data_IF_089141360952
#
_entry.id   IF_089141360952
#
_cell.length_a   1.000
_cell.length_b   1.000
_cell.length_c   1.000
_cell.angle_alpha   90.00
_cell.angle_beta   90.00
_cell.angle_gamma   90.00
#
_symmetry.space_group_name_H-M   'P 1'
#
loop_
_entity.id
_entity.type
_entity.pdbx_description
1 polymer ?
#
# COMPACT_ATOMS: atom_id res chain seq x y z
N UNK A 1 -8.69 -69.78 21.73
CA UNK A 1 -8.00 -68.93 21.83
C UNK A 1 -7.89 -67.59 22.04
N UNK A 2 -8.57 -67.35 20.52
CA UNK A 2 -8.39 -66.02 19.78
C UNK A 2 -9.26 -64.71 20.14
N UNK A 3 -10.46 -65.15 20.22
CA UNK A 3 -11.38 -64.35 20.95
C UNK A 3 -10.92 -63.61 21.93
N UNK A 4 -11.19 -63.99 22.96
CA UNK A 4 -11.13 -64.03 24.67
C UNK A 4 -10.33 -62.78 24.49
N UNK A 5 -8.78 -62.99 23.83
CA UNK A 5 -7.49 -61.84 23.86
C UNK A 5 -8.11 -60.35 23.15
N UNK A 6 -9.03 -60.69 22.17
CA UNK A 6 -9.74 -59.19 21.64
C UNK A 6 -10.66 -58.75 22.19
N UNK A 7 -11.00 -59.30 23.07
CA UNK A 7 -12.55 -58.69 23.57
C UNK A 7 -11.53 -58.18 25.20
N UNK A 8 -10.74 -58.42 25.97
CA UNK A 8 -10.07 -58.25 26.85
C UNK A 8 -9.61 -57.06 26.82
N UNK A 9 -8.34 -56.50 25.73
CA UNK A 9 -7.86 -55.61 25.00
C UNK A 9 -8.61 -54.40 24.53
N UNK A 10 -10.25 -54.91 23.94
CA UNK A 10 -10.88 -53.40 23.95
C UNK A 10 -11.94 -53.68 25.23
N UNK A 11 -11.82 -53.83 26.22
CA UNK A 11 -12.74 -53.51 26.95
C UNK A 11 -11.96 -52.84 27.98
N UNK A 12 -10.18 -53.24 27.96
CA UNK A 12 -9.22 -51.92 28.85
C UNK A 12 -9.05 -50.92 27.99
N UNK A 13 -9.28 -51.15 27.26
CA UNK A 13 -8.96 -49.61 25.80
C UNK A 13 -10.20 -48.87 26.64
N UNK A 14 -11.21 -49.58 26.50
CA UNK A 14 -12.66 -48.59 26.79
C UNK A 14 -12.67 -47.82 28.45
N UNK A 15 -11.85 -48.90 29.09
CA UNK A 15 -11.67 -48.53 30.67
C UNK A 15 -10.65 -47.87 30.71
N UNK A 16 -10.09 -47.07 30.34
CA UNK A 16 -8.79 -45.84 30.25
C UNK A 16 -9.47 -44.30 30.62
N UNK A 17 -8.78 -43.93 31.27
CA UNK A 17 -9.41 -42.50 31.42
C UNK A 17 -8.61 -41.64 30.55
N UNK A 18 -9.60 -41.26 29.57
CA UNK A 18 -9.17 -39.77 29.04
C UNK A 18 -8.85 -38.98 29.54
N UNK A 19 -7.80 -38.86 29.76
CA UNK A 19 -7.16 -36.99 30.62
C UNK A 19 -6.98 -36.09 29.02
N UNK A 20 -8.76 -36.00 29.42
CA UNK A 20 -8.64 -34.48 28.42
C UNK A 20 -8.20 -33.40 29.14
N UNK A 21 -6.76 -33.50 29.03
CA UNK A 21 -6.33 -32.30 29.20
C UNK A 21 -5.92 -31.11 28.31
N UNK A 22 -7.20 -30.14 28.37
CA UNK A 22 -6.75 -29.03 27.45
C UNK A 22 -5.40 -28.65 27.35
N UNK A 23 -4.86 -28.33 26.45
CA UNK A 23 -3.34 -27.13 26.44
C UNK A 23 -4.34 -26.27 26.81
N UNK A 24 -4.51 -25.93 27.62
CA UNK A 24 -4.28 -24.49 28.28
C UNK A 24 -2.81 -23.58 27.72
N UNK A 25 -2.57 -23.02 26.24
CA UNK A 25 -1.92 -22.14 26.41
C UNK A 25 -2.30 -21.20 27.50
N UNK A 26 -1.31 -21.07 28.90
CA UNK A 26 -1.29 -20.19 29.86
C UNK A 26 -0.30 -19.24 28.64
N UNK A 27 -0.38 -18.42 28.11
CA UNK A 27 0.41 -17.10 27.75
C UNK A 27 0.42 -16.43 29.23
N UNK A 28 1.54 -16.69 29.39
CA UNK A 28 2.21 -15.91 30.77
C UNK A 28 1.82 -14.46 30.23
N UNK A 29 0.57 -13.93 31.10
CA UNK A 29 0.46 -12.87 31.00
C UNK A 29 0.90 -11.84 31.73
N UNK A 30 2.32 -11.68 31.40
CA UNK A 30 3.12 -10.88 31.60
C UNK A 30 4.56 -9.98 30.85
N UNK A 31 3.75 -9.89 29.15
CA UNK A 31 4.70 -8.94 28.33
C UNK A 31 3.59 -7.89 27.75
N UNK A 32 2.41 -7.66 27.94
CA UNK A 32 1.57 -6.62 27.45
C UNK A 32 2.00 -5.48 27.70
N UNK A 33 3.15 -4.47 27.60
CA UNK A 33 3.31 -3.64 27.49
C UNK A 33 2.75 -2.57 26.59
N UNK A 34 1.32 -2.29 27.22
CA UNK A 34 0.40 -0.89 26.99
C UNK A 34 1.52 -0.09 26.77
N UNK A 35 1.67 0.79 25.92
CA UNK A 35 1.94 1.79 25.06
C UNK A 35 1.02 2.96 26.04
N UNK A 36 1.83 3.71 26.53
CA UNK A 36 0.86 5.07 26.37
C UNK A 36 0.44 5.63 24.84
N UNK A 37 -0.85 6.19 25.42
CA UNK A 37 -1.58 6.52 23.69
C UNK A 37 0.09 7.87 23.36
N UNK A 38 -0.06 7.54 22.35
CA UNK A 38 1.44 8.58 21.50
C UNK A 38 0.38 9.70 21.97
N UNK A 39 0.89 10.31 23.07
CA UNK A 39 0.95 11.97 23.38
C UNK A 39 1.21 12.94 21.93
N UNK A 40 1.27 13.38 21.00
CA UNK A 40 1.72 14.05 19.73
C UNK A 40 0.64 15.02 20.01
N UNK A 41 1.08 16.36 19.64
CA UNK A 41 0.70 17.60 19.30
C UNK A 41 0.93 17.98 17.60
N UNK A 42 0.34 18.65 16.75
CA UNK A 42 0.62 18.94 15.79
C UNK A 42 0.22 20.83 15.00
N UNK A 43 1.39 21.65 14.96
CA UNK A 43 0.87 23.09 14.62
C UNK A 43 1.60 23.37 13.35
N UNK A 44 1.20 24.10 12.59
CA UNK A 44 -0.06 24.38 12.54
C UNK A 44 -0.55 22.98 11.79
N UNK A 45 -2.35 22.93 11.64
CA UNK A 45 -3.06 22.03 12.05
C UNK A 45 -3.56 21.86 10.33
N UNK A 46 -2.97 22.63 9.54
CA UNK A 46 -3.42 22.44 8.11
C UNK A 46 -2.08 23.92 7.43
N UNK A 47 -1.66 23.57 6.59
CA UNK A 47 -1.13 24.38 5.18
C UNK A 47 -1.62 24.51 3.85
N UNK A 48 -0.48 24.81 3.53
CA UNK A 48 -0.83 24.99 1.63
C UNK A 48 -0.48 23.50 1.00
N UNK A 49 -1.02 23.25 -0.03
CA UNK A 49 -0.59 22.28 -0.78
C UNK A 49 0.60 22.72 -1.57
N UNK A 50 1.02 23.67 -2.00
CA UNK A 50 1.98 24.33 -2.84
C UNK A 50 3.39 24.25 -2.05
N UNK A 51 3.13 23.92 -0.80
CA UNK A 51 4.13 23.81 0.03
C UNK A 51 5.03 24.87 0.63
N UNK A 52 6.11 24.53 1.43
CA UNK A 52 6.89 26.44 2.15
C UNK A 52 6.27 26.24 3.86
N UNK A 53 4.77 25.67 3.93
CA UNK A 53 4.52 25.89 5.35
C UNK A 53 5.48 24.95 6.04
N UNK A 54 6.47 25.34 7.48
CA UNK A 54 6.98 24.21 8.64
C UNK A 54 6.16 23.61 8.84
N UNK A 55 5.30 22.46 9.11
CA UNK A 55 4.23 21.50 9.79
C UNK A 55 5.26 20.92 11.24
N UNK A 56 5.29 21.12 12.05
CA UNK A 56 6.05 20.74 13.52
C UNK A 56 4.92 19.89 14.23
N UNK A 57 5.49 18.46 14.43
CA UNK A 57 4.88 17.45 14.90
C UNK A 57 5.68 17.08 16.41
N UNK A 58 4.74 17.57 17.36
CA UNK A 58 5.64 17.75 18.75
C UNK A 58 5.02 16.02 19.72
N UNK A 59 5.91 15.62 20.05
CA UNK A 59 5.46 14.27 20.86
C UNK A 59 6.64 13.23 21.32
N UNK A 60 6.19 12.09 22.02
CA UNK A 60 7.37 11.10 22.12
C UNK A 60 6.69 9.79 21.84
N UNK A 61 7.56 8.60 21.39
CA UNK A 61 7.35 7.71 20.79
C UNK A 61 7.98 7.35 19.36
N UNK A 62 8.10 8.51 19.24
CA UNK A 62 8.81 8.51 17.45
C UNK A 62 9.88 7.93 16.83
N UNK A 63 10.70 7.19 17.61
CA UNK A 63 12.19 6.63 17.66
C UNK A 63 12.02 5.74 17.71
N UNK A 64 10.81 4.70 18.28
CA UNK A 64 10.79 3.34 18.19
C UNK A 64 9.81 2.83 17.09
N UNK A 65 9.24 3.84 16.08
CA UNK A 65 8.15 3.81 15.27
C UNK A 65 8.87 2.70 13.90
N UNK A 66 10.30 3.27 13.74
CA UNK A 66 11.10 2.57 13.09
C UNK A 66 11.20 0.96 13.15
N UNK A 67 10.92 0.15 14.27
CA UNK A 67 11.26 -0.94 14.88
C UNK A 67 9.82 -1.27 15.55
N UNK A 68 8.94 -0.98 15.73
CA UNK A 68 7.10 -1.15 15.80
C UNK A 68 6.63 -1.41 14.83
N UNK A 69 6.25 -3.08 14.63
CA UNK A 69 4.97 -3.66 14.20
C UNK A 69 3.58 -2.90 14.42
N UNK A 70 3.89 -2.34 15.72
CA UNK A 70 2.47 -1.68 16.32
C UNK A 70 1.86 -0.52 15.99
N UNK A 71 0.81 -0.45 14.97
CA UNK A 71 0.95 1.18 15.00
C UNK A 71 -0.31 1.42 15.98
N UNK A 72 -0.55 2.90 16.15
CA UNK A 72 -1.52 3.85 17.06
C UNK A 72 -2.56 3.07 17.17
N UNK A 73 -3.28 1.95 16.75
CA UNK A 73 -4.40 1.41 16.78
C UNK A 73 -4.13 0.30 17.99
N UNK A 74 -3.15 0.06 17.91
CA UNK A 74 -2.95 -1.21 19.28
C UNK A 74 -2.79 -2.25 18.78
N UNK A 75 -2.81 -2.72 17.13
CA UNK A 75 -3.01 -3.80 16.41
C UNK A 75 -1.14 -3.79 15.90
N UNK A 76 -1.03 -5.35 15.85
CA UNK A 76 0.19 -5.77 14.86
C UNK A 76 -0.27 -5.64 12.96
N UNK A 77 0.17 -4.94 12.72
CA UNK A 77 0.49 -4.64 10.98
C UNK A 77 1.53 -5.66 10.68
N UNK A 78 1.82 -6.54 9.79
CA UNK A 78 2.48 -7.57 9.28
C UNK A 78 2.62 -6.75 7.39
N UNK A 79 3.73 -5.99 7.01
CA UNK A 79 4.01 -5.62 5.65
C UNK A 79 3.60 -7.36 5.14
N UNK A 80 2.83 -6.91 4.01
CA UNK A 80 2.47 -7.84 2.77
C UNK A 80 2.77 -7.14 1.27
N UNK A 81 3.33 -7.80 0.82
CA UNK A 81 3.87 -7.50 -0.36
C UNK A 81 2.64 -7.76 -1.51
N UNK A 82 1.91 -6.77 -2.09
CA UNK A 82 1.48 -6.91 -3.71
C UNK A 82 1.56 -6.39 -4.58
N UNK A 83 1.59 -6.95 -5.62
CA UNK A 83 2.01 -6.63 -7.20
C UNK A 83 0.61 -5.99 -8.03
N UNK A 84 0.75 -4.61 -8.24
CA UNK A 84 -0.15 -3.53 -8.68
C UNK A 84 -0.16 -3.90 -10.40
N UNK A 85 0.79 -4.44 -11.00
CA UNK A 85 1.21 -4.50 -11.97
C UNK A 85 2.12 -5.81 -13.10
N UNK A 86 1.80 -6.60 -13.53
CA UNK A 86 2.39 -7.74 -13.78
C UNK A 86 3.16 -7.99 -15.06
N UNK A 87 3.13 -6.75 -15.64
CA UNK A 87 3.87 -6.32 -17.25
C UNK A 87 5.29 -6.68 -17.31
N UNK A 88 5.85 -6.91 -18.13
CA UNK A 88 7.35 -6.79 -17.85
C UNK A 88 8.01 -5.47 -18.60
N UNK A 89 8.88 -5.14 -17.17
CA UNK A 89 9.38 -3.53 -17.02
C UNK A 89 8.50 -2.31 -16.37
N UNK A 90 7.61 -3.47 -15.47
CA UNK A 90 6.86 -2.21 -14.83
C UNK A 90 7.92 -1.23 -13.63
N UNK A 91 6.52 -0.34 -13.49
CA UNK A 91 7.62 0.66 -12.49
C UNK A 91 8.48 1.27 -12.46
N UNK A 92 9.35 1.74 -13.70
CA UNK A 92 10.59 2.60 -14.15
C UNK A 92 10.52 3.52 -13.55
N UNK A 93 9.15 4.86 -14.31
CA UNK A 93 9.41 5.83 -13.61
C UNK A 93 7.77 5.86 -12.58
N UNK A 94 7.78 6.00 -11.28
CA UNK A 94 6.56 5.87 -10.81
C UNK A 94 5.59 6.74 -9.57
N UNK A 95 4.76 7.01 -9.58
CA UNK A 95 4.19 7.62 -8.45
C UNK A 95 3.22 7.05 -7.76
N UNK A 96 2.50 7.63 -5.78
CA UNK A 96 1.80 6.58 -5.48
C UNK A 96 1.15 8.24 -4.94
N UNK A 97 -0.13 7.97 -4.86
CA UNK A 97 -1.44 8.35 -3.81
C UNK A 97 -2.52 7.76 -3.43
N UNK A 98 -3.13 8.20 -2.08
CA UNK A 98 -4.36 7.36 -1.62
C UNK A 98 -5.26 8.32 -1.34
N UNK A 99 -6.44 8.06 -2.34
CA UNK A 99 -7.67 8.51 -2.04
C UNK A 99 -8.48 8.47 -0.87
N UNK A 100 -9.51 9.44 -0.69
CA UNK A 100 -10.78 9.84 0.60
C UNK A 100 -10.98 8.51 1.40
N UNK A 101 -11.32 7.45 -0.01
CA UNK A 101 -11.65 6.46 0.36
C UNK A 101 -10.85 5.18 1.10
N UNK A 102 -9.73 5.28 0.50
CA UNK A 102 -8.46 4.50 1.42
C UNK A 102 -7.49 3.67 0.14
N UNK A 103 -8.42 4.27 -1.15
CA UNK A 103 -7.58 3.56 -2.67
C UNK A 103 -6.18 3.76 -2.81
N UNK A 104 -5.51 2.75 -3.22
CA UNK A 104 -3.99 3.23 -3.78
C UNK A 104 -4.42 3.10 -4.82
N UNK A 105 -3.99 4.23 -5.26
CA UNK A 105 -3.60 5.01 -7.01
C UNK A 105 -1.78 4.73 -7.14
N UNK A 106 -1.67 3.98 -8.26
CA UNK A 106 -0.10 3.80 -8.94
C UNK A 106 -0.35 4.30 -10.07
N UNK A 107 0.62 5.64 -10.10
CA UNK A 107 1.43 5.46 -12.06
C UNK A 107 2.41 5.43 -12.11
N UNK A 108 2.77 4.62 -13.63
CA UNK A 108 4.04 4.55 -13.74
C UNK A 108 4.33 4.54 -15.13
N UNK A 109 5.38 4.89 -15.51
CA UNK A 109 5.80 4.74 -17.19
C UNK A 109 6.63 3.14 -17.76
N UNK A 110 6.20 2.96 -17.83
CA UNK A 110 6.75 1.14 -18.14
C UNK A 110 8.10 1.25 -18.86
N UNK A 111 8.74 0.35 -18.55
CA UNK A 111 10.63 0.53 -18.92
C UNK A 111 10.77 -0.19 -20.46
N UNK A 112 10.21 -0.40 -20.86
CA UNK A 112 9.84 -1.66 -22.04
C UNK A 112 9.39 -0.96 -23.28
N UNK A 113 8.39 0.03 -22.90
CA UNK A 113 7.21 0.33 -23.97
C UNK A 113 6.88 1.68 -23.72
N UNK A 114 7.19 2.05 -22.95
CA UNK A 114 6.65 3.90 -22.33
C UNK A 114 5.20 4.09 -22.27
N UNK A 115 4.64 2.71 -22.24
CA UNK A 115 3.14 2.77 -21.89
C UNK A 115 3.02 3.87 -20.14
N UNK A 116 2.45 4.43 -20.69
CA UNK A 116 1.47 5.32 -18.88
C UNK A 116 0.49 4.34 -18.11
N UNK A 117 0.33 3.47 -17.28
CA UNK A 117 -0.31 2.81 -16.34
C UNK A 117 -0.26 3.41 -15.33
N UNK A 118 -1.67 3.46 -14.68
CA UNK A 118 -2.42 3.59 -13.80
C UNK A 118 -2.76 2.17 -13.10
N UNK A 119 -2.47 2.11 -12.01
CA UNK A 119 -2.76 1.05 -11.20
C UNK A 119 -3.76 1.09 -9.72
N UNK A 120 -5.12 0.83 -9.39
CA UNK A 120 -5.70 0.83 -8.64
C UNK A 120 -5.86 -0.42 -7.80
N UNK A 121 -5.64 0.04 -6.04
CA UNK A 121 -5.87 -0.81 -5.36
C UNK A 121 -6.98 -0.72 -4.21
N UNK A 122 -8.15 -1.49 -4.93
CA UNK A 122 -9.43 -1.19 -4.17
C UNK A 122 -10.01 -1.73 -2.63
N UNK A 123 -8.73 -2.30 -2.05
CA UNK A 123 -8.72 -2.47 -0.49
C UNK A 123 -8.53 -3.86 -0.77
N UNK A 124 -8.91 -4.55 -1.83
CA UNK A 124 -8.93 -6.21 -1.98
C UNK A 124 -8.12 -6.47 -3.14
N UNK A 125 -7.94 -5.64 -4.31
CA UNK A 125 -7.06 -6.47 -5.64
C UNK A 125 -6.75 -4.93 -6.40
N UNK A 126 -5.77 -5.79 -7.07
CA UNK A 126 -5.19 -4.65 -7.75
C UNK A 126 -5.93 -4.72 -9.41
N UNK A 127 -6.58 -3.45 -10.00
CA UNK A 127 -6.35 -3.04 -11.25
C UNK A 127 -5.68 -2.04 -12.27
N UNK A 128 -4.72 -2.81 -13.24
CA UNK A 128 -3.81 -1.75 -13.62
C UNK A 128 -4.39 -1.90 -15.40
N UNK A 129 -4.49 -0.42 -16.00
CA UNK A 129 -4.49 -0.27 -17.05
C UNK A 129 -3.51 0.58 -17.82
N UNK A 130 -3.28 0.69 -19.36
CA UNK A 130 -2.99 1.53 -19.91
C UNK A 130 -3.80 2.60 -19.84
N UNK A 131 -3.32 3.90 -19.68
CA UNK A 131 -4.29 5.37 -19.77
C UNK A 131 -3.23 6.15 -20.98
N UNK A 132 -2.40 6.12 -20.85
CA UNK A 132 -2.03 6.75 -22.66
C UNK A 132 -0.92 6.07 -22.62
N UNK A 133 -0.59 5.83 -24.04
CA UNK A 133 1.13 5.73 -24.69
C UNK A 133 2.23 6.49 -25.37
N UNK A 134 2.71 6.79 -24.95
CA UNK A 134 4.01 7.75 -25.58
C UNK A 134 4.58 7.81 -27.10
N UNK A 135 3.84 7.11 -27.53
CA UNK A 135 3.93 6.82 -29.60
C UNK A 135 4.95 6.37 -29.67
N UNK A 136 5.56 6.01 -28.99
CA UNK A 136 6.86 5.17 -29.44
C UNK A 136 7.65 6.07 -29.02
N UNK A 137 7.99 7.62 -28.72
CA UNK A 137 8.80 8.46 -27.79
C UNK A 137 8.86 7.87 -26.65
N UNK A 138 9.89 8.76 -26.20
CA UNK A 138 10.24 8.23 -24.97
C UNK A 138 10.02 9.33 -23.69
N UNK A 139 9.30 8.95 -22.39
CA UNK A 139 8.52 9.52 -21.77
C UNK A 139 9.20 9.59 -20.89
N UNK A 140 9.52 10.29 -19.51
CA UNK A 140 10.35 9.84 -18.64
C UNK A 140 9.48 11.19 -16.93
N UNK A 141 10.28 11.02 -15.91
CA UNK A 141 9.79 11.50 -15.13
C UNK A 141 8.12 11.93 -14.47
N UNK A 142 7.32 11.06 -14.20
CA UNK A 142 5.95 11.14 -13.68
C UNK A 142 5.82 11.21 -12.32
N UNK A 143 5.27 12.61 -11.98
CA UNK A 143 4.60 12.91 -10.83
C UNK A 143 3.14 12.85 -10.43
N UNK A 144 2.44 12.80 -9.43
CA UNK A 144 1.04 12.36 -9.40
C UNK A 144 0.70 13.03 -8.12
N UNK A 145 -0.29 13.47 -7.82
CA UNK A 145 -1.05 14.41 -6.62
C UNK A 145 -2.25 14.23 -6.93
N UNK A 146 -3.17 14.25 -5.36
CA UNK A 146 -4.83 14.00 -5.88
C UNK A 146 -5.14 15.31 -5.04
N UNK A 147 -6.34 15.84 -5.71
CA UNK A 147 -7.01 17.21 -4.90
C UNK A 147 -8.12 16.54 -4.03
N UNK A 148 -9.19 17.91 -3.10
CA UNK A 148 -10.15 17.28 -2.34
C UNK A 148 -11.20 16.93 -2.96
N UNK A 149 -10.96 16.67 -3.81
CA UNK A 149 -12.16 15.82 -4.92
C UNK A 149 -12.02 14.19 -5.58
N UNK A 150 -11.04 14.03 -4.65
CA UNK A 150 -10.33 12.62 -5.05
C UNK A 150 -10.03 12.29 -6.69
N UNK A 151 -9.52 13.45 -7.67
CA UNK A 151 -9.22 13.64 -8.88
C UNK A 151 -7.86 13.72 -8.83
N UNK A 152 -6.89 13.16 -9.76
CA UNK A 152 -5.99 12.82 -9.48
C UNK A 152 -5.24 13.82 -10.69
N UNK A 153 -4.42 14.02 -10.06
CA UNK A 153 -3.44 15.34 -11.31
C UNK A 153 -1.74 14.75 -11.20
N UNK A 154 -1.47 14.40 -13.07
CA UNK A 154 -0.16 13.86 -12.66
C UNK A 154 0.59 14.82 -13.86
N UNK A 155 1.75 15.09 -14.05
CA UNK A 155 2.69 15.56 -15.19
C UNK A 155 3.87 14.88 -15.52
N UNK A 156 4.16 14.59 -16.85
CA UNK A 156 5.38 13.44 -17.52
C UNK A 156 6.05 14.72 -18.38
N UNK A 157 7.51 14.21 -18.65
CA UNK A 157 8.13 14.90 -20.13
C UNK A 157 8.08 13.95 -20.52
N UNK A 158 8.31 14.31 -21.76
CA UNK A 158 8.38 13.70 -23.10
C UNK A 158 9.17 14.47 -24.16
N UNK A 159 9.69 13.95 -25.38
CA UNK A 159 10.55 15.43 -26.13
C UNK A 159 9.88 14.38 -27.75
N UNK A 160 9.70 15.52 -28.62
CA UNK A 160 9.61 15.02 -29.86
C UNK A 160 10.90 15.25 -30.53
N UNK A 161 11.38 15.41 -31.99
CA UNK A 161 12.23 15.74 -32.10
C UNK A 161 13.10 17.19 -32.32
N UNK A 162 12.91 17.79 -31.53
CA UNK A 162 12.86 19.02 -31.78
C UNK A 162 12.33 19.89 -30.66
N UNK A 163 12.32 19.30 -29.42
CA UNK A 163 11.61 20.18 -28.27
C UNK A 163 11.34 19.01 -27.38
N UNK A 164 11.51 19.26 -25.92
CA UNK A 164 11.32 18.16 -24.25
C UNK A 164 9.73 19.05 -24.36
N UNK A 165 8.58 18.50 -24.05
CA UNK A 165 7.44 18.53 -23.21
C UNK A 165 6.96 18.43 -22.38
N UNK A 166 6.40 19.51 -21.27
CA UNK A 166 5.72 18.62 -20.20
C UNK A 166 4.41 18.73 -20.65
N UNK A 167 3.71 17.48 -20.10
CA UNK A 167 2.59 17.02 -20.49
C UNK A 167 1.43 17.18 -18.74
N UNK A 168 0.34 17.78 -18.82
CA UNK A 168 -0.17 17.81 -17.47
C UNK A 168 -1.23 16.54 -18.34
N UNK A 169 -1.36 15.87 -17.18
CA UNK A 169 -2.59 14.73 -17.02
C UNK A 169 -3.99 14.97 -16.30
N UNK A 170 -5.13 14.52 -16.47
CA UNK A 170 -6.05 14.78 -14.68
C UNK A 170 -7.02 13.38 -15.17
N UNK A 171 -7.51 12.93 -14.01
CA UNK A 171 -8.02 11.68 -13.70
C UNK A 171 -9.75 12.39 -12.96
N UNK A 172 -10.48 12.51 -13.71
CA UNK A 172 -11.85 13.09 -13.47
C UNK A 172 -12.97 11.69 -12.19
N UNK A 173 -11.94 10.88 -11.74
CA UNK A 173 -12.58 9.76 -11.10
C UNK A 173 -13.43 9.10 -12.22
N UNK A 174 -13.10 9.28 -13.46
CA UNK A 174 -13.47 8.26 -14.81
C UNK A 174 -12.80 7.61 -15.79
N UNK A 175 -12.10 9.20 -16.25
CA UNK A 175 -11.30 9.29 -17.47
C UNK A 175 -9.85 10.00 -17.17
N UNK A 176 -9.24 9.80 -18.35
CA UNK A 176 -7.75 10.78 -17.86
C UNK A 176 -7.94 11.26 -19.31
N UNK A 177 -7.52 12.78 -19.29
CA UNK A 177 -7.05 13.77 -20.16
C UNK A 177 -6.11 14.23 -20.31
N UNK A 178 -5.57 14.63 -21.27
CA UNK A 178 -4.10 15.67 -21.15
C UNK A 178 -3.80 16.83 -21.68
N UNK A 179 -3.15 17.57 -21.53
CA UNK A 179 -2.65 18.65 -21.75
C UNK A 179 -1.41 19.35 -21.96
N UNK A 180 -0.78 19.59 -23.19
CA UNK A 180 0.77 20.07 -23.38
C UNK A 180 0.63 21.51 -22.63
N UNK A 181 1.57 21.88 -21.58
CA UNK A 181 1.65 22.95 -20.69
C UNK A 181 2.60 23.63 -21.60
N UNK A 182 3.70 23.40 -21.54
CA UNK A 182 5.22 23.93 -22.05
C UNK A 182 6.08 23.05 -22.94
N UNK A 183 6.46 23.42 -24.33
CA UNK A 183 7.66 23.04 -24.71
C UNK A 183 9.19 23.55 -24.61
N UNK A 184 9.93 23.16 -24.33
CA UNK A 184 11.61 23.82 -24.42
C UNK A 184 11.62 24.77 -25.41
N UNK A 185 12.20 26.05 -25.79
CA UNK A 185 12.57 27.17 -26.29
C UNK A 185 13.80 26.40 -27.66
#
# INVERSE_FOLDING_TARGET
MRTWLVTAVLLAVMASPMLTQTSVLDDSGDNLRYSSPIQATISPTSGWTSGGEEITITGSGFSNLAFSNITDDGINHQWADSTADYTDQAGEWNSIVVDSNGHVHVVHINGGNYQIRHSVYDGTSWNSATIMNCGHTYCWDIDLVIDDNDELHAAYTTYNTNYETLVYLHYDGTSWSDTEVSVSA
#
